data_IF_065584285949
#
_entry.id   IF_065584285949
#
_cell.length_a   1.000
_cell.length_b   1.000
_cell.length_c   1.000
_cell.angle_alpha   90.00
_cell.angle_beta   90.00
_cell.angle_gamma   90.00
#
_symmetry.space_group_name_H-M   'P 1'
#
loop_
_entity.id
_entity.type
_entity.pdbx_description
1 polymer ?
#
# COMPACT_ATOMS: atom_id res chain seq x y z
N UNK A 1 4.46 -1.46 8.97
CA UNK A 1 3.31 -0.23 8.82
C UNK A 1 1.60 -0.57 8.66
N UNK A 2 1.44 -0.65 10.12
CA UNK A 2 0.11 -0.44 9.80
C UNK A 2 -0.49 0.43 9.53
N UNK A 3 -2.30 0.64 9.30
CA UNK A 3 -2.43 1.83 8.69
C UNK A 3 -2.96 2.81 9.76
N UNK A 4 -3.17 2.62 11.07
CA UNK A 4 -2.56 3.57 12.27
C UNK A 4 -1.34 4.25 12.12
N UNK A 5 -0.30 3.55 12.21
CA UNK A 5 1.11 4.09 11.80
C UNK A 5 1.25 5.13 10.70
N UNK A 6 0.55 4.92 9.62
CA UNK A 6 0.23 5.18 8.34
C UNK A 6 -0.18 6.64 8.55
N UNK A 7 -1.43 6.83 9.03
CA UNK A 7 -2.88 7.76 9.67
C UNK A 7 -1.85 8.61 10.45
N UNK A 8 -1.46 8.66 11.52
CA UNK A 8 -0.33 9.13 12.07
C UNK A 8 0.24 9.68 11.84
N UNK A 9 1.04 9.28 10.71
CA UNK A 9 2.43 10.09 10.04
C UNK A 9 1.25 11.26 9.04
N UNK A 10 0.63 10.89 8.32
CA UNK A 10 -0.10 11.66 7.55
C UNK A 10 -0.75 12.34 7.79
N UNK A 11 -1.26 12.73 9.16
CA UNK A 11 -2.04 13.16 9.43
C UNK A 11 -3.46 12.87 8.99
N UNK A 12 -4.08 11.63 9.19
CA UNK A 12 -5.40 11.21 8.17
C UNK A 12 -6.09 10.37 9.06
N UNK A 13 -7.41 10.07 8.56
CA UNK A 13 -7.96 8.87 9.12
C UNK A 13 -7.33 7.56 8.92
N UNK A 14 -7.75 6.22 9.89
CA UNK A 14 -7.53 5.19 9.52
C UNK A 14 -8.52 4.27 8.22
N UNK A 15 -9.47 5.01 8.51
CA UNK A 15 -10.61 4.98 7.15
C UNK A 15 -9.96 5.50 6.00
N UNK A 16 -9.77 6.61 5.74
CA UNK A 16 -8.81 7.77 4.66
C UNK A 16 -7.43 6.56 3.94
N UNK A 17 -6.66 6.17 5.15
CA UNK A 17 -5.83 5.09 4.45
C UNK A 17 -5.97 3.95 4.38
N UNK A 18 -6.93 3.30 4.67
CA UNK A 18 -7.98 2.10 4.30
C UNK A 18 -8.26 2.23 2.87
N UNK A 19 -8.80 3.28 2.31
CA UNK A 19 -9.65 3.79 1.21
C UNK A 19 -8.36 3.97 -0.14
N UNK A 20 -7.46 4.60 0.62
CA UNK A 20 -6.23 5.12 -0.53
C UNK A 20 -5.33 3.30 -0.71
N UNK A 21 -5.26 2.57 0.43
CA UNK A 21 -4.55 1.56 0.53
C UNK A 21 -5.07 0.52 -0.41
N UNK A 22 -6.97 -0.04 -0.52
CA UNK A 22 -7.63 -0.56 -1.58
C UNK A 22 -7.95 0.08 -3.38
N UNK A 23 -7.67 1.65 -2.88
CA UNK A 23 -7.52 1.67 -4.32
C UNK A 23 -5.70 1.60 -5.15
N UNK A 24 -5.00 1.79 -4.45
CA UNK A 24 -3.45 1.41 -4.82
C UNK A 24 -3.37 -0.37 -5.01
N UNK A 25 -3.79 -1.43 -4.17
CA UNK A 25 -3.78 -2.35 -4.46
C UNK A 25 -4.47 -3.06 -5.86
N UNK A 26 -5.96 -2.25 -5.66
CA UNK A 26 -6.72 -2.20 -7.38
C UNK A 26 -6.01 -1.80 -8.19
N UNK A 27 -5.12 -0.82 -8.20
CA UNK A 27 -4.47 -0.40 -9.48
C UNK A 27 -3.38 -0.75 -9.77
N UNK A 28 -3.25 -1.85 -8.67
CA UNK A 28 -2.08 -2.42 -9.39
C UNK A 28 -2.09 -4.16 -9.60
N UNK A 29 -3.26 -3.83 -9.40
CA UNK A 29 -4.22 -5.50 -9.86
C UNK A 29 -3.33 -6.91 -8.93
N UNK A 30 -3.18 -6.14 -7.70
CA UNK A 30 -3.22 -7.41 -6.70
C UNK A 30 -3.87 -7.20 -5.46
N UNK A 31 -4.09 -8.69 -4.92
CA UNK A 31 -5.09 -8.41 -3.61
C UNK A 31 -4.84 -8.16 -2.31
N UNK A 32 -3.13 -7.94 -1.95
CA UNK A 32 -2.90 -7.60 -0.23
C UNK A 32 -1.77 -6.82 -0.58
N UNK A 33 -1.15 -6.15 0.31
CA UNK A 33 -0.12 -5.96 0.45
C UNK A 33 1.27 -6.36 0.43
N UNK A 34 1.18 -7.46 0.59
CA UNK A 34 1.93 -8.74 0.32
C UNK A 34 2.78 -8.88 -1.05
N UNK A 35 1.50 -8.85 -1.69
CA UNK A 35 2.03 -8.90 -3.48
C UNK A 35 2.16 -7.82 -3.68
N UNK A 36 1.82 -6.29 -3.20
CA UNK A 36 2.12 -5.15 -3.68
C UNK A 36 3.87 -4.95 -3.19
N UNK A 37 4.51 -5.62 -2.32
CA UNK A 37 5.49 -5.27 -2.13
C UNK A 37 6.82 -6.19 -2.83
N UNK A 38 5.90 -7.42 -3.47
CA UNK A 38 6.67 -8.25 -3.82
C UNK A 38 7.09 -7.85 -5.66
N UNK A 39 5.69 -7.76 -6.09
CA UNK A 39 5.84 -6.48 -7.28
C UNK A 39 6.85 -5.46 -7.35
N UNK A 40 6.59 -4.27 -6.04
CA UNK A 40 7.64 -3.33 -6.25
C UNK A 40 9.40 -4.06 -5.62
N UNK A 41 9.63 -5.13 -5.28
CA UNK A 41 10.77 -5.76 -5.54
C UNK A 41 11.36 -6.08 -6.64
N UNK A 42 10.55 -6.69 -7.33
CA UNK A 42 10.43 -7.39 -8.18
C UNK A 42 10.91 -6.24 -9.57
N UNK A 43 10.26 -4.84 -9.68
CA UNK A 43 10.43 -3.84 -10.15
C UNK A 43 11.89 -3.48 -9.83
N UNK A 44 12.33 -3.16 -8.58
CA UNK A 44 13.82 -2.55 -8.72
C UNK A 44 14.61 -3.44 -9.09
N UNK A 45 14.23 -4.61 -9.56
CA UNK A 45 15.39 -5.76 -9.91
C UNK A 45 16.01 -5.51 -11.37
N UNK A 46 14.96 -4.79 -12.37
CA UNK A 46 15.36 -4.70 -13.57
C UNK A 46 16.21 -3.22 -13.49
N UNK A 47 17.28 -4.26 -14.28
CA UNK A 47 18.90 -3.04 -14.71
C UNK A 47 18.30 -2.17 -15.82
#
# INVERSE_FOLDING_TARGET
>A
LSNKEISDTLCLSEGTVKNHITALLRKLGVQDRTQAAIMALRMKEVP
#
